data_IF_401968259970
#
_entry.id   IF_401968259970
#
_cell.length_a   1.000
_cell.length_b   1.000
_cell.length_c   1.000
_cell.angle_alpha   90.00
_cell.angle_beta   90.00
_cell.angle_gamma   90.00
#
_symmetry.space_group_name_H-M   'P 1'
#
loop_
_entity.id
_entity.type
_entity.pdbx_description
1 polymer ?
#
# COMPACT_ATOMS: atom_id res chain seq x y z
N UNK A 1 27.01 -16.87 25.36
CA UNK A 1 27.24 -15.52 24.87
C UNK A 1 27.18 -15.35 23.47
N UNK A 2 27.59 -16.09 22.46
CA UNK A 2 27.95 -15.36 20.92
C UNK A 2 26.40 -15.53 20.13
N UNK A 3 25.17 -16.26 21.18
CA UNK A 3 23.48 -16.37 21.06
C UNK A 3 23.36 -15.37 20.87
N UNK A 4 23.32 -14.63 22.31
CA UNK A 4 22.47 -13.24 22.73
C UNK A 4 23.27 -12.17 21.95
N UNK A 5 24.27 -12.13 21.38
CA UNK A 5 25.06 -10.89 20.47
C UNK A 5 23.98 -10.94 19.31
N UNK A 6 24.19 -12.28 18.93
CA UNK A 6 23.38 -12.24 17.35
C UNK A 6 21.57 -11.83 17.59
N UNK A 7 20.90 -11.96 18.35
CA UNK A 7 19.52 -12.10 18.73
C UNK A 7 19.63 -10.42 18.76
N UNK A 8 20.20 -9.59 19.60
CA UNK A 8 20.02 -8.26 19.97
C UNK A 8 20.79 -7.46 18.34
N UNK A 9 21.58 -7.98 18.10
CA UNK A 9 21.64 -7.40 16.92
C UNK A 9 21.14 -7.41 15.69
N UNK A 10 19.73 -8.37 15.46
CA UNK A 10 18.76 -8.54 14.47
C UNK A 10 17.72 -7.49 15.00
N UNK A 11 17.58 -7.56 16.66
CA UNK A 11 16.77 -6.39 16.90
C UNK A 11 16.84 -5.01 16.57
N UNK A 12 18.29 -4.75 16.46
CA UNK A 12 18.54 -3.26 16.44
C UNK A 12 18.62 -3.27 15.14
N UNK A 13 18.92 -3.57 14.12
CA UNK A 13 18.46 -4.02 12.63
C UNK A 13 17.40 -4.42 12.19
N UNK A 14 16.39 -4.67 12.56
CA UNK A 14 14.94 -4.58 12.44
C UNK A 14 14.19 -3.23 13.33
N UNK A 15 14.69 -2.79 14.10
CA UNK A 15 14.34 -1.57 14.71
C UNK A 15 14.76 -0.42 13.78
N UNK A 16 15.94 -0.60 13.52
CA UNK A 16 16.45 0.57 12.66
C UNK A 16 16.00 0.74 11.41
N UNK A 17 15.59 -0.59 10.64
CA UNK A 17 14.91 -0.91 9.28
C UNK A 17 13.69 -0.05 9.21
N UNK A 18 12.72 -0.55 10.99
CA UNK A 18 11.29 0.59 10.69
C UNK A 18 11.14 1.61 11.02
N UNK A 19 12.86 2.03 11.29
CA UNK A 19 13.12 3.29 11.61
C UNK A 19 13.37 3.79 10.20
N UNK A 20 13.73 3.58 9.30
CA UNK A 20 13.62 4.44 7.75
C UNK A 20 13.30 5.54 7.87
N UNK A 21 12.94 6.52 7.94
CA UNK A 21 12.09 7.57 7.68
C UNK A 21 11.52 6.93 5.58
N UNK A 22 10.25 6.73 5.37
CA UNK A 22 9.89 6.43 4.18
C UNK A 22 10.67 7.91 3.53
N UNK A 23 11.94 7.63 2.53
CA UNK A 23 12.11 8.34 1.32
C UNK A 23 11.44 8.94 0.78
N UNK A 24 11.15 9.98 0.55
CA UNK A 24 10.20 11.01 -0.52
C UNK A 24 11.38 10.74 -1.96
N UNK A 25 10.23 11.10 -2.79
CA UNK A 25 11.21 11.14 -4.24
C UNK A 25 11.93 12.47 -3.85
N UNK A 26 13.46 12.10 -4.32
CA UNK A 26 14.56 13.52 -4.02
C UNK A 26 13.53 14.73 -4.60
N UNK A 27 13.02 14.98 -5.78
CA UNK A 27 12.19 16.06 -6.52
C UNK A 27 11.01 15.96 -5.55
N UNK A 28 10.14 15.64 -5.06
CA UNK A 28 9.09 16.03 -4.38
C UNK A 28 9.84 16.24 -2.85
N UNK A 29 10.07 15.61 -2.10
CA UNK A 29 11.31 16.48 -0.82
C UNK A 29 12.04 17.43 -0.84
N UNK A 30 12.72 17.67 -2.01
CA UNK A 30 12.95 19.43 -2.65
C UNK A 30 11.72 19.89 -2.33
N UNK A 31 10.81 20.03 -3.39
CA UNK A 31 9.69 20.89 -3.49
C UNK A 31 9.35 21.27 -2.30
N UNK A 32 8.90 20.11 -1.03
CA UNK A 32 8.39 20.65 0.08
C UNK A 32 9.27 21.57 0.67
N UNK A 33 10.56 21.19 0.92
CA UNK A 33 11.88 22.10 1.53
C UNK A 33 11.90 23.56 1.20
N UNK A 34 11.76 23.81 -0.60
CA UNK A 34 11.60 25.36 -1.24
C UNK A 34 10.21 25.53 -0.45
N UNK A 35 9.22 25.18 -0.70
CA UNK A 35 7.79 25.50 -0.63
C UNK A 35 7.89 26.26 0.78
N UNK A 36 8.48 25.24 2.15
CA UNK A 36 8.35 25.68 3.41
C UNK A 36 8.72 27.13 3.88
N UNK A 37 10.42 27.18 2.70
CA UNK A 37 10.60 28.62 2.81
C UNK A 37 10.90 29.41 2.21
N UNK A 38 9.48 29.47 1.49
CA UNK A 38 8.98 30.84 0.35
C UNK A 38 7.75 30.99 1.65
N UNK A 39 7.94 32.71 0.84
CA UNK A 39 6.66 33.34 1.15
C UNK A 39 4.83 32.53 0.28
N UNK A 40 3.92 33.05 0.97
CA UNK A 40 2.80 32.31 0.31
C UNK A 40 2.73 32.67 -1.30
N UNK A 41 2.78 33.94 -1.30
CA UNK A 41 2.86 34.37 -2.43
C UNK A 41 3.64 33.94 -3.56
N UNK A 42 5.02 33.42 -3.32
CA UNK A 42 5.90 32.65 -4.11
C UNK A 42 5.80 31.53 -4.12
N UNK A 43 5.34 30.60 -3.62
CA UNK A 43 4.46 29.46 -3.39
C UNK A 43 3.72 29.27 -4.62
N UNK A 44 2.44 30.21 -4.50
CA UNK A 44 1.54 30.19 -5.24
C UNK A 44 2.05 30.15 -6.97
N UNK A 45 2.68 31.35 -6.70
CA UNK A 45 3.92 31.59 -8.31
C UNK A 45 4.86 30.66 -8.63
N UNK A 46 5.17 29.80 -7.88
CA UNK A 46 5.71 28.28 -8.12
C UNK A 46 5.50 27.50 -8.24
N UNK A 47 4.07 27.53 -7.87
CA UNK A 47 3.11 25.67 -8.12
C UNK A 47 2.23 26.42 -9.30
N UNK A 48 2.32 27.59 -9.98
CA UNK A 48 1.66 28.47 -10.87
C UNK A 48 -0.03 28.11 -10.91
N UNK A 49 0.09 28.55 -9.57
CA UNK A 49 -1.60 28.92 -8.62
C UNK A 49 -1.90 30.01 -8.43
N UNK A 50 -2.91 29.96 -7.77
CA UNK A 50 -3.46 31.42 -7.60
C UNK A 50 -4.76 31.25 -5.87
N UNK A 51 -4.93 32.24 -5.20
CA UNK A 51 -5.79 31.57 -4.07
C UNK A 51 -7.48 31.67 -4.50
N UNK A 52 -7.52 32.26 -5.71
CA UNK A 52 -8.96 31.70 -6.59
C UNK A 52 -9.20 30.36 -6.78
N UNK A 53 -8.49 29.49 -6.80
CA UNK A 53 -8.01 28.19 -6.98
C UNK A 53 -7.73 27.72 -8.70
N UNK A 54 -7.40 26.49 -9.05
CA UNK A 54 -7.17 26.14 -10.36
C UNK A 54 -8.30 26.61 -11.39
N UNK A 55 -8.41 26.55 -12.48
CA UNK A 55 -9.47 26.27 -13.68
C UNK A 55 -9.15 24.94 -14.20
N UNK A 56 -10.81 24.01 -14.51
CA UNK A 56 -10.68 22.90 -14.78
C UNK A 56 -9.41 22.50 -16.12
N UNK A 57 -9.05 23.59 -16.94
CA UNK A 57 -7.94 23.14 -17.70
C UNK A 57 -6.68 22.63 -17.03
N UNK A 58 -6.45 23.60 -16.08
CA UNK A 58 -5.29 23.49 -15.41
C UNK A 58 -5.40 22.09 -13.99
N UNK A 59 -6.29 21.53 -13.52
CA UNK A 59 -6.88 20.89 -13.04
C UNK A 59 -6.80 19.14 -13.77
N UNK A 60 -7.10 18.95 -15.29
CA UNK A 60 -6.40 18.03 -16.14
C UNK A 60 -5.46 18.20 -16.57
N UNK A 61 -4.07 19.44 -16.54
CA UNK A 61 -3.07 19.43 -16.78
C UNK A 61 -2.15 18.85 -15.42
N UNK A 62 -2.70 19.54 -14.18
CA UNK A 62 -1.88 19.28 -13.62
C UNK A 62 -2.22 17.30 -12.67
N UNK A 63 -3.28 17.04 -13.38
CA UNK A 63 -3.84 15.51 -13.10
C UNK A 63 -2.94 14.93 -14.17
N UNK A 64 -2.55 15.15 -14.89
CA UNK A 64 -1.65 14.09 -16.18
C UNK A 64 -0.27 14.39 -15.60
N UNK A 65 -0.07 14.92 -15.19
CA UNK A 65 1.54 15.73 -14.86
C UNK A 65 2.03 14.58 -13.71
N UNK A 66 1.07 14.81 -12.68
CA UNK A 66 1.62 14.69 -10.88
C UNK A 66 0.46 13.62 -10.58
N UNK A 67 -0.30 12.72 -11.47
CA UNK A 67 -1.24 11.46 -11.42
C UNK A 67 -2.33 12.50 -10.48
N UNK A 68 -3.21 11.10 -9.69
CA UNK A 68 -4.40 11.22 -9.14
C UNK A 68 -4.06 10.60 -7.82
N UNK A 69 -4.88 11.91 -6.86
CA UNK A 69 -4.64 11.70 -5.43
C UNK A 69 -5.49 10.71 -4.66
N UNK A 70 -4.76 9.32 -5.29
CA UNK A 70 -5.02 7.70 -5.13
C UNK A 70 -3.70 7.17 -4.29
N UNK A 71 -3.57 7.18 -3.15
CA UNK A 71 -2.68 6.11 -2.57
C UNK A 71 -3.29 4.46 -2.76
N UNK A 72 -2.80 4.15 -4.00
CA UNK A 72 -2.71 2.78 -4.28
C UNK A 72 -2.71 1.46 -3.48
N UNK A 73 -4.01 1.15 -3.11
CA UNK A 73 -4.03 -0.17 -2.35
C UNK A 73 -3.82 -1.32 -3.22
N UNK A 74 -2.99 -2.26 -2.67
CA UNK A 74 -2.22 -3.41 -3.15
C UNK A 74 -2.75 -3.54 -5.14
N UNK A 75 -1.47 -3.95 -5.50
CA UNK A 75 -2.04 -4.63 -6.70
C UNK A 75 -2.52 -6.01 -6.07
N UNK A 76 -4.51 -6.08 -7.08
CA UNK A 76 -5.07 -7.00 -6.93
C UNK A 76 -5.04 -8.15 -7.78
N UNK A 77 -4.19 -8.97 -6.84
CA UNK A 77 -3.76 -9.83 -7.98
C UNK A 77 -5.32 -10.46 -8.83
N UNK A 78 -5.14 -10.40 -9.85
CA UNK A 78 -6.31 -10.71 -10.58
C UNK A 78 -6.87 -12.19 -10.26
N UNK A 79 -8.12 -11.95 -11.01
CA UNK A 79 -8.65 -12.96 -10.12
C UNK A 79 -8.41 -14.47 -10.70
N UNK A 80 -7.79 -14.11 -12.38
CA UNK A 80 -6.92 -15.52 -13.21
C UNK A 80 -5.65 -15.39 -12.11
N UNK A 81 -5.20 -14.57 -11.64
CA UNK A 81 -3.55 -14.71 -10.82
C UNK A 81 -4.05 -15.36 -9.36
N UNK A 82 -4.92 -15.23 -8.67
CA UNK A 82 -5.53 -15.67 -7.74
C UNK A 82 -5.68 -17.50 -8.09
N UNK A 83 -6.76 -17.39 -8.86
CA UNK A 83 -6.65 -18.92 -9.37
C UNK A 83 -5.68 -19.85 -9.76
N UNK A 84 -4.68 -19.68 -10.41
CA UNK A 84 -4.11 -19.87 -10.84
C UNK A 84 -2.49 -20.15 -8.95
N UNK A 85 -2.58 -18.90 -8.37
CA UNK A 85 -2.02 -19.39 -6.97
C UNK A 85 -2.65 -20.65 -6.30
N UNK A 86 -3.71 -20.74 -6.39
CA UNK A 86 -4.38 -22.12 -5.23
C UNK A 86 -4.44 -22.90 -5.92
N UNK A 87 -3.71 -23.53 -6.95
CA UNK A 87 -3.40 -24.21 -7.68
C UNK A 87 -1.85 -24.24 -7.47
N UNK A 88 -1.07 -23.60 -7.22
CA UNK A 88 0.33 -23.90 -7.07
C UNK A 88 0.71 -24.03 -5.48
N UNK A 89 0.46 -25.23 -4.61
CA UNK A 89 1.52 -25.51 -3.56
C UNK A 89 1.91 -27.51 -3.77
N UNK A 90 3.25 -27.67 -2.40
CA UNK A 90 3.07 -28.77 -2.79
C UNK A 90 2.58 -29.98 -2.94
N UNK A 91 1.51 -30.06 -2.19
CA UNK A 91 0.38 -31.19 -2.33
C UNK A 91 0.11 -31.53 -3.49
N UNK A 92 -0.53 -30.09 -4.14
CA UNK A 92 -1.14 -30.30 -5.37
C UNK A 92 -0.18 -30.20 -6.30
N UNK A 93 0.80 -29.80 -6.07
CA UNK A 93 2.19 -30.35 -7.51
C UNK A 93 2.37 -31.79 -7.21
N UNK A 94 2.20 -32.41 -6.39
CA UNK A 94 2.69 -33.90 -6.03
C UNK A 94 1.53 -34.76 -7.00
N UNK A 95 0.27 -34.02 -6.57
CA UNK A 95 -1.03 -34.87 -6.84
C UNK A 95 -1.06 -34.50 -8.49
N UNK A 96 -0.88 -33.60 -8.99
CA UNK A 96 -0.46 -32.77 -10.86
C UNK A 96 0.73 -34.06 -11.26
N UNK A 97 1.70 -34.14 -10.52
CA UNK A 97 2.80 -35.38 -10.62
C UNK A 97 2.77 -37.33 -10.86
N UNK A 98 1.50 -37.22 -10.07
CA UNK A 98 0.80 -38.47 -10.20
C UNK A 98 -0.01 -38.69 -11.02
N UNK A 99 -1.38 -37.67 -11.50
CA UNK A 99 -2.46 -37.60 -12.40
C UNK A 99 -1.06 -37.79 -13.96
N UNK A 100 0.05 -36.98 -13.95
CA UNK A 100 0.51 -37.37 -15.36
C UNK A 100 1.21 -38.56 -15.37
N UNK A 101 1.53 -38.92 -14.14
CA UNK A 101 2.03 -40.54 -13.99
C UNK A 101 0.95 -41.73 -14.41
N UNK A 102 -0.17 -41.68 -14.06
CA UNK A 102 -1.09 -42.34 -13.88
C UNK A 102 -1.77 -42.18 -15.38
N UNK A 103 -1.78 -40.94 -16.03
CA UNK A 103 -2.18 -40.98 -17.71
C UNK A 103 -0.93 -41.02 -17.92
N UNK A 104 0.67 -41.61 -18.19
CA UNK A 104 1.68 -41.64 -18.95
C UNK A 104 1.48 -43.55 -18.97
N UNK A 105 1.22 -44.04 -17.52
CA UNK A 105 0.92 -45.60 -17.37
C UNK A 105 -0.27 -45.99 -17.67
N UNK A 106 -1.47 -45.80 -17.45
CA UNK A 106 -2.49 -46.49 -17.48
C UNK A 106 -3.14 -45.91 -18.87
N UNK A 107 -3.10 -44.88 -18.96
CA UNK A 107 -3.43 -44.98 -20.51
C UNK A 107 -2.46 -45.08 -21.92
N UNK A 108 -1.55 -44.22 -22.08
CA UNK A 108 -0.66 -44.25 -23.28
C UNK A 108 0.42 -45.81 -23.05
N UNK A 109 0.81 -46.42 -22.14
CA UNK A 109 1.92 -47.13 -22.33
C UNK A 109 0.95 -48.62 -22.10
N UNK A 110 -0.38 -49.01 -21.44
CA UNK A 110 -1.38 -49.83 -21.19
C UNK A 110 -1.76 -50.25 -22.13
N UNK A 111 -1.52 -51.99 -22.51
CA UNK A 111 -2.26 -52.76 -23.41
C UNK A 111 -3.51 -52.00 -23.64
N UNK A 112 -4.70 -52.49 -24.69
CA UNK A 112 -5.74 -52.19 -25.04
C UNK A 112 -6.74 -52.44 -24.28
N UNK A 113 -6.78 -53.38 -23.95
CA UNK A 113 -7.85 -54.06 -22.56
C UNK A 113 -7.41 -53.50 -21.30
N UNK A 114 -6.33 -53.37 -20.72
CA UNK A 114 -6.34 -52.78 -19.07
C UNK A 114 -6.34 -51.20 -19.15
N UNK A 115 -6.86 -50.26 -20.08
CA UNK A 115 -7.01 -48.95 -19.84
C UNK A 115 -7.84 -48.72 -18.83
N UNK A 116 -7.27 -48.18 -17.60
CA UNK A 116 -8.63 -47.76 -16.75
C UNK A 116 -8.17 -46.34 -16.60
N UNK A 117 -9.67 -45.08 -16.99
CA UNK A 117 -9.35 -43.78 -16.84
C UNK A 117 -9.99 -43.78 -15.44
N UNK A 118 -10.18 -44.72 -14.49
CA UNK A 118 -10.89 -44.43 -13.23
C UNK A 118 -9.40 -44.11 -12.03
N UNK A 119 -8.70 -44.14 -12.32
CA UNK A 119 -7.63 -43.31 -11.50
C UNK A 119 -7.24 -41.79 -12.17
N UNK A 120 -7.23 -41.43 -12.86
CA UNK A 120 -6.70 -40.37 -13.28
C UNK A 120 -8.24 -39.43 -13.22
N UNK A 121 -8.94 -39.71 -13.33
CA UNK A 121 -10.47 -39.55 -13.35
C UNK A 121 -10.66 -38.60 -11.59
N UNK A 122 -10.09 -40.13 -10.68
CA UNK A 122 -10.24 -39.35 -9.43
C UNK A 122 -9.15 -38.57 -9.16
N UNK A 123 -8.07 -38.48 -9.17
CA UNK A 123 -7.11 -38.00 -9.03
C UNK A 123 -7.33 -36.45 -9.96
N UNK A 124 -7.78 -36.36 -10.78
CA UNK A 124 -8.14 -34.75 -11.24
C UNK A 124 -9.26 -34.32 -10.45
N UNK A 125 -10.31 -35.19 -10.18
CA UNK A 125 -11.37 -34.36 -9.42
C UNK A 125 -10.76 -34.20 -8.03
N UNK A 126 -9.91 -34.70 -7.25
CA UNK A 126 -9.28 -34.26 -6.43
C UNK A 126 -8.37 -32.88 -6.51
N UNK A 127 -7.63 -32.70 -7.50
CA UNK A 127 -7.12 -31.57 -7.92
C UNK A 127 -8.21 -30.34 -7.75
N UNK A 128 -9.08 -30.84 -8.73
CA UNK A 128 -9.85 -29.32 -9.03
C UNK A 128 -10.95 -29.26 -7.62
N UNK A 129 -11.22 -29.89 -6.98
CA UNK A 129 -11.72 -30.10 -5.61
C UNK A 129 -11.10 -29.43 -4.63
N UNK A 130 -9.95 -29.28 -4.64
CA UNK A 130 -8.68 -29.10 -3.92
C UNK A 130 -8.63 -27.62 -4.08
N UNK A 131 -8.06 -27.16 -5.33
CA UNK A 131 -8.03 -25.79 -6.05
C UNK A 131 -9.21 -25.08 -6.04
N UNK A 132 -10.32 -25.57 -5.74
CA UNK A 132 -11.69 -24.83 -5.74
C UNK A 132 -12.40 -24.51 -4.12
N UNK A 133 -11.84 -25.36 -3.02
CA UNK A 133 -11.96 -24.98 -2.22
C UNK A 133 -11.33 -24.20 -1.56
N UNK A 134 -9.60 -24.19 -1.77
CA UNK A 134 -8.83 -23.03 -1.49
C UNK A 134 -8.79 -21.46 -2.31
N UNK A 135 -9.62 -21.64 -3.58
CA UNK A 135 -9.83 -20.51 -4.21
C UNK A 135 -11.11 -19.58 -3.16
N UNK A 136 -12.27 -20.29 -2.70
CA UNK A 136 -13.29 -19.88 -2.18
C UNK A 136 -12.77 -19.31 -0.94
N UNK A 137 -11.79 -20.51 0.06
CA UNK A 137 -10.91 -19.73 1.23
C UNK A 137 -10.44 -18.16 0.86
N UNK A 138 -9.77 -18.08 0.12
CA UNK A 138 -8.74 -17.18 -0.55
C UNK A 138 -9.78 -16.10 -0.42
N UNK A 139 -10.56 -16.29 -1.45
CA UNK A 139 -11.97 -15.23 -1.92
C UNK A 139 -12.94 -14.84 -0.61
N UNK A 140 -13.13 -15.67 0.55
CA UNK A 140 -13.47 -15.32 2.02
C UNK A 140 -12.68 -14.34 2.40
N UNK A 141 -11.43 -14.79 2.80
CA UNK A 141 -10.62 -14.38 3.72
C UNK A 141 -10.89 -12.57 3.15
N UNK A 142 -10.57 -12.33 1.74
CA UNK A 142 -9.84 -10.85 1.26
C UNK A 142 -10.76 -9.74 2.03
N UNK A 143 -11.92 -10.18 1.82
CA UNK A 143 -12.99 -8.91 1.72
C UNK A 143 -13.61 -8.34 3.15
N UNK A 144 -13.93 -8.62 3.77
CA UNK A 144 -14.21 -8.25 5.10
C UNK A 144 -13.94 -6.96 5.16
N UNK A 145 -12.56 -6.48 5.53
CA UNK A 145 -11.85 -5.36 5.75
C UNK A 145 -12.01 -4.21 4.79
N UNK A 146 -11.83 -5.02 3.29
CA UNK A 146 -11.48 -3.66 2.22
C UNK A 146 -13.03 -2.88 1.93
N UNK A 147 -14.01 -3.48 2.27
CA UNK A 147 -15.30 -3.11 1.85
C UNK A 147 -15.80 -2.16 2.98
N UNK A 148 -15.34 -2.35 4.30
CA UNK A 148 -15.04 -1.36 5.09
C UNK A 148 -14.52 0.30 5.07
N UNK A 149 -13.38 -0.14 4.55
CA UNK A 149 -12.71 1.17 4.00
C UNK A 149 -13.27 1.99 3.12
N UNK A 150 -13.87 0.77 2.07
CA UNK A 150 -14.38 1.71 1.23
C UNK A 150 -15.72 2.51 1.31
N UNK A 151 -16.40 2.55 2.16
CA UNK A 151 -17.47 2.97 2.58
C UNK A 151 -17.31 4.21 3.57
N UNK A 152 -16.15 4.77 3.71
CA UNK A 152 -15.97 6.27 4.33
C UNK A 152 -15.35 7.18 2.86
N UNK A 153 -16.22 8.13 2.48
CA UNK A 153 -15.92 8.77 1.57
C UNK A 153 -15.73 10.17 2.45
N UNK A 154 -14.23 10.45 2.50
CA UNK A 154 -13.74 11.25 3.17
C UNK A 154 -13.86 12.88 2.32
N UNK A 155 -14.32 13.95 2.53
CA UNK A 155 -14.38 14.98 1.75
C UNK A 155 -13.44 16.09 2.09
N UNK A 156 -13.22 17.26 1.46
CA UNK A 156 -12.34 18.43 2.30
C UNK A 156 -13.09 19.93 0.64
N UNK A 157 -12.62 20.79 1.45
CA UNK A 157 -12.85 21.77 0.68
C UNK A 157 -11.45 22.45 0.21
N UNK A 158 -12.16 22.36 -1.32
CA UNK A 158 -11.74 22.85 -2.61
C UNK A 158 -12.26 23.93 -2.48
N UNK A 159 -11.38 25.02 -3.52
CA UNK A 159 -11.30 26.49 -4.14
C UNK A 159 -10.68 25.93 -5.61
N UNK A 160 -11.41 26.42 -6.30
CA UNK A 160 -11.46 26.40 -7.74
C UNK A 160 -12.58 27.47 -8.25
N UNK A 161 -11.88 28.20 -9.82
CA UNK A 161 -12.40 29.41 -10.51
C UNK A 161 -13.68 28.68 -10.59
N UNK A 162 -14.13 28.15 -11.29
CA UNK A 162 -15.67 27.71 -12.15
C UNK A 162 -16.51 27.88 -10.71
N UNK A 163 -16.14 26.98 -9.91
CA UNK A 163 -17.38 27.22 -8.72
C UNK A 163 -16.92 27.89 -7.41
N UNK A 164 -15.73 28.28 -6.99
CA UNK A 164 -15.36 28.75 -5.91
C UNK A 164 -14.77 27.61 -4.80
N UNK A 165 -15.37 27.66 -3.51
CA UNK A 165 -15.47 26.89 -2.68
C UNK A 165 -16.64 25.58 -2.83
N UNK A 166 -16.21 24.55 -3.08
CA UNK A 166 -16.86 23.23 -2.45
C UNK A 166 -16.10 21.98 -1.99
N UNK A 167 -17.06 21.30 -1.20
CA UNK A 167 -16.52 19.62 -0.35
C UNK A 167 -16.62 18.97 -1.84
N UNK A 168 -15.16 18.63 -1.85
CA UNK A 168 -15.06 17.13 -3.28
C UNK A 168 -14.54 15.95 -2.14
N UNK A 169 -14.68 14.62 -2.83
CA UNK A 169 -13.89 13.66 -2.20
C UNK A 169 -12.45 14.12 -2.35
N UNK A 170 -11.99 13.12 -1.25
CA UNK A 170 -10.21 13.70 -1.39
C UNK A 170 -9.45 13.05 -2.51
N UNK A 171 -9.94 11.82 -3.49
CA UNK A 171 -9.61 11.42 -4.21
C UNK A 171 -9.50 12.40 -5.70
N UNK A 172 -10.05 14.05 -5.76
CA UNK A 172 -10.07 15.03 -6.34
C UNK A 172 -9.25 16.02 -6.44
N UNK A 173 -8.38 16.08 -5.26
CA UNK A 173 -7.33 16.98 -5.20
C UNK A 173 -6.16 16.23 -6.17
N UNK A 174 -5.53 17.82 -6.70
CA UNK A 174 -4.18 17.88 -7.26
C UNK A 174 -3.02 18.63 -7.27
N UNK A 175 -2.08 18.55 -7.41
CA UNK A 175 -1.25 19.72 -6.97
C UNK A 175 -1.44 21.05 -7.87
N UNK A 176 -1.37 22.04 -6.72
CA UNK A 176 -1.86 23.27 -6.73
C UNK A 176 -3.59 23.69 -6.84
N UNK A 177 -3.99 22.70 -6.26
CA UNK A 177 -5.18 22.93 -5.66
C UNK A 177 -5.09 23.69 -4.20
N UNK A 178 -5.71 24.69 -4.29
CA UNK A 178 -6.60 25.55 -2.96
C UNK A 178 -7.19 24.81 -1.99
N UNK A 179 -6.89 24.36 -0.57
CA UNK A 179 -7.87 23.78 -0.23
C UNK A 179 -7.91 24.68 1.55
N UNK A 180 -9.69 24.70 2.12
CA UNK A 180 -9.45 25.35 2.96
C UNK A 180 -9.99 23.90 4.38
N UNK A 181 -9.02 24.34 5.33
CA UNK A 181 -8.88 23.31 6.16
C UNK A 181 -9.81 23.93 7.51
N UNK A 182 -11.08 23.20 8.30
CA UNK A 182 -11.71 23.45 9.65
C UNK A 182 -11.43 22.31 10.12
N UNK A 183 -12.10 22.61 11.73
CA UNK A 183 -11.78 21.94 12.87
C UNK A 183 -12.46 20.73 12.43
N UNK A 184 -11.66 19.47 12.67
CA UNK A 184 -12.84 17.50 11.89
C UNK A 184 -12.11 17.48 10.54
N UNK A 185 -11.25 18.12 10.12
CA UNK A 185 -11.14 17.91 8.66
C UNK A 185 -9.95 17.03 8.37
N UNK A 186 -9.71 16.02 7.54
CA UNK A 186 -8.53 15.40 6.93
C UNK A 186 -7.94 16.22 5.99
N UNK A 187 -6.99 16.51 6.65
CA UNK A 187 -5.53 16.66 5.44
C UNK A 187 -5.49 16.14 4.08
N UNK A 188 -5.42 16.55 2.66
CA UNK A 188 -6.09 15.82 1.80
C UNK A 188 -5.32 15.60 1.13
N UNK A 189 -4.04 15.44 0.98
CA UNK A 189 -2.41 15.64 0.44
C UNK A 189 -1.59 16.54 1.51
N UNK A 190 -0.22 16.36 0.55
CA UNK A 190 1.06 16.80 1.51
C UNK A 190 0.31 18.27 0.75
N UNK A 191 0.93 19.11 1.37
CA UNK A 191 -0.03 21.21 1.67
C UNK A 191 1.08 21.72 2.28
N UNK A 192 1.49 22.83 1.70
CA UNK A 192 1.65 23.60 2.19
C UNK A 192 0.77 24.95 2.75
N UNK A 193 0.96 25.24 3.93
CA UNK A 193 -0.49 26.50 4.79
C UNK A 193 0.39 28.27 4.33
N UNK A 194 -0.87 28.45 3.52
CA UNK A 194 -0.65 30.07 2.95
C UNK A 194 -1.36 30.89 4.43
N UNK A 195 -2.42 30.51 5.10
CA UNK A 195 -2.87 31.18 6.39
C UNK A 195 -3.33 30.03 7.10
N UNK A 196 -2.92 30.40 8.44
CA UNK A 196 -3.52 29.47 9.84
C UNK A 196 -3.92 30.51 10.93
N UNK A 197 -5.23 30.30 11.40
CA UNK A 197 -5.56 30.86 12.97
C UNK A 197 -5.93 29.71 13.38
N UNK A 198 -4.96 29.43 14.55
CA UNK A 198 -5.06 28.22 15.81
C UNK A 198 -5.06 27.16 15.20
N UNK A 199 -4.41 27.18 14.37
CA UNK A 199 -4.79 25.35 13.35
C UNK A 199 -3.33 24.39 13.83
N UNK A 200 -3.77 23.26 14.87
CA UNK A 200 -3.25 22.06 15.45
C UNK A 200 -3.90 20.89 14.76
N UNK A 201 -2.84 20.57 14.01
CA UNK A 201 -2.77 19.21 13.45
C UNK A 201 -2.08 18.40 14.22
N UNK A 202 -2.99 16.98 14.41
CA UNK A 202 -2.85 15.49 14.77
C UNK A 202 -2.13 14.85 14.01
N UNK A 203 -0.84 14.70 14.16
CA UNK A 203 0.67 13.79 13.30
C UNK A 203 0.48 12.61 13.99
N UNK A 204 -0.13 11.86 15.06
CA UNK A 204 -0.37 10.50 15.14
C UNK A 204 -0.27 9.90 14.24
N UNK A 205 -0.74 9.79 13.16
CA UNK A 205 -0.66 8.66 12.05
C UNK A 205 0.46 8.71 11.16
N UNK A 206 1.76 9.43 11.39
CA UNK A 206 2.49 9.73 10.97
C UNK A 206 4.11 9.54 12.27
N UNK A 207 4.04 10.16 13.07
CA UNK A 207 4.94 10.29 13.85
C UNK A 207 4.58 9.23 15.17
N UNK A 208 3.16 8.40 15.67
CA UNK A 208 2.73 7.95 16.61
C UNK A 208 2.86 8.57 18.05
N UNK A 209 3.27 9.61 18.02
CA UNK A 209 3.06 11.00 18.54
C UNK A 209 1.64 11.23 19.21
N UNK A 210 0.73 11.36 20.38
CA UNK A 210 -0.19 11.81 20.44
C UNK A 210 -0.38 13.74 20.70
N UNK A 211 0.88 14.39 20.58
CA UNK A 211 1.48 15.81 20.44
C UNK A 211 0.68 16.16 19.37
N UNK A 212 -0.13 17.66 19.82
CA UNK A 212 -0.44 18.16 18.36
C UNK A 212 0.55 19.21 17.98
N UNK A 213 0.61 19.08 16.49
CA UNK A 213 1.40 19.94 16.02
C UNK A 213 1.02 21.63 15.49
N UNK A 214 1.02 22.80 16.44
CA UNK A 214 1.06 23.92 15.76
C UNK A 214 1.52 24.95 14.08
N UNK A 215 0.89 25.00 13.34
CA UNK A 215 1.03 25.13 11.94
C UNK A 215 0.71 26.73 11.69
N UNK A 216 1.77 27.23 10.97
CA UNK A 216 1.44 28.72 10.76
C UNK A 216 1.71 28.67 8.95
N UNK A 217 0.81 29.69 8.61
CA UNK A 217 1.41 30.22 7.21
C UNK A 217 2.83 30.96 6.75
N UNK A 218 3.39 31.95 7.76
CA UNK A 218 4.38 32.33 7.21
C UNK A 218 5.58 31.39 6.52
N UNK A 219 6.60 31.79 6.17
CA UNK A 219 8.10 31.24 5.80
C UNK A 219 8.27 30.19 6.86
N UNK A 220 8.85 28.85 6.77
CA UNK A 220 9.68 28.71 7.65
C UNK A 220 11.34 28.91 8.24
N UNK A 221 11.71 29.45 8.85
CA UNK A 221 13.13 29.58 9.38
C UNK A 221 13.67 28.38 9.99
N UNK A 222 12.87 26.96 10.29
CA UNK A 222 13.57 26.32 10.00
C UNK A 222 14.50 25.54 9.30
N UNK A 223 15.83 25.05 9.01
CA UNK A 223 16.79 24.53 8.81
C UNK A 223 16.78 22.92 9.28
N UNK A 224 15.22 22.15 8.87
CA UNK A 224 15.61 20.84 9.24
C UNK A 224 16.15 20.17 8.48
N UNK A 225 16.70 19.16 8.51
CA UNK A 225 17.43 18.15 7.41
C UNK A 225 15.64 16.90 7.47
N UNK A 226 14.47 17.38 7.93
CA UNK A 226 12.93 16.75 7.97
C UNK A 226 12.00 17.54 7.30
N UNK A 227 11.31 16.56 6.87
CA UNK A 227 9.97 17.51 6.32
C UNK A 227 8.83 17.72 6.81
N UNK A 228 8.74 16.74 8.34
CA UNK A 228 7.84 16.62 9.18
C UNK A 228 8.63 17.40 10.38
N UNK A 229 9.20 18.30 10.42
CA UNK A 229 10.09 19.59 11.32
C UNK A 229 9.06 20.81 11.56
N UNK A 230 8.75 20.76 9.76
CA UNK A 230 7.92 22.30 9.20
C UNK A 230 6.75 22.35 9.98
N UNK A 231 7.04 23.62 10.62
CA UNK A 231 5.68 23.89 11.17
C UNK A 231 4.50 24.96 9.92
N UNK A 232 4.57 24.58 8.51
CA UNK A 232 4.16 25.31 8.14
C UNK A 232 3.40 23.89 6.58
N UNK A 233 4.00 22.83 6.85
CA UNK A 233 3.61 21.75 6.11
C UNK A 233 2.55 21.06 6.52
N UNK A 234 1.65 20.22 6.02
CA UNK A 234 0.56 19.27 6.83
C UNK A 234 0.48 18.07 5.39
N UNK A 235 0.25 17.04 6.06
CA UNK A 235 0.27 15.87 5.36
C UNK A 235 -0.78 14.90 5.34
N UNK A 236 -1.06 14.72 4.30
CA UNK A 236 -2.22 13.47 4.27
C UNK A 236 -2.38 12.12 5.12
N UNK A 237 -3.48 12.36 5.75
CA UNK A 237 -3.93 11.31 6.65
C UNK A 237 -3.58 11.64 8.45
N UNK A 238 -3.35 13.13 8.29
CA UNK A 238 -3.37 13.53 9.28
C UNK A 238 -4.88 14.71 9.54
N UNK A 239 -5.26 14.98 10.85
CA UNK A 239 -6.27 15.52 11.07
C UNK A 239 -5.92 16.88 11.73
N UNK A 240 -7.23 17.77 11.25
CA UNK A 240 -6.84 19.24 11.94
C UNK A 240 -8.10 18.74 13.32
N UNK A 241 -7.49 19.29 14.36
CA UNK A 241 -8.23 18.93 15.74
C UNK A 241 -8.61 20.50 16.09
N UNK A 242 -7.81 21.47 15.72
CA UNK A 242 -8.75 22.41 16.20
C UNK A 242 -8.21 24.05 15.14
N UNK A 243 -9.04 25.18 15.42
CA UNK A 243 -8.46 26.76 14.25
C UNK A 243 -9.02 26.28 12.78
N UNK A 244 -8.53 26.91 11.92
CA UNK A 244 -8.77 27.37 10.50
C UNK A 244 -7.57 27.53 9.80
N UNK A 245 -7.20 26.99 8.55
CA UNK A 245 -6.53 26.98 7.35
C UNK A 245 -6.40 27.49 6.19
N UNK A 246 -5.95 27.64 5.58
CA UNK A 246 -5.70 27.87 4.00
C UNK A 246 -4.56 27.23 3.59
N UNK A 247 -4.64 25.77 2.88
CA UNK A 247 -3.07 25.86 1.99
C UNK A 247 -3.20 25.32 0.56
N UNK A 248 -1.61 25.23 -0.10
CA UNK A 248 -1.78 24.69 -1.34
C UNK A 248 -0.98 23.39 -1.23
N UNK A 249 -2.10 22.46 -2.50
CA UNK A 249 -1.25 20.88 -2.32
C UNK A 249 0.11 20.85 -2.92
N UNK A 250 0.71 20.28 -2.68
CA UNK A 250 2.44 20.33 -3.21
C UNK A 250 2.39 18.59 -3.89
N UNK A 251 2.23 17.85 -2.88
CA UNK A 251 2.14 16.47 -3.79
C UNK A 251 0.88 15.76 -3.28
N UNK A 252 0.37 15.21 -4.63
CA UNK A 252 -0.68 13.75 -4.34
C UNK A 252 -0.12 12.44 -4.23
N UNK A 253 -1.62 11.81 -3.84
CA UNK A 253 -1.01 10.21 -3.63
C UNK A 253 -0.01 9.47 -3.67
N UNK A 254 0.73 8.84 -4.60
CA UNK A 254 1.88 7.95 -4.17
C UNK A 254 3.40 8.63 -3.80
N UNK A 255 3.31 10.10 -4.50
CA UNK A 255 4.36 10.87 -3.80
C UNK A 255 4.04 12.12 -2.56
N UNK A 256 2.87 11.45 -1.77
CA UNK A 256 2.92 12.32 -0.67
C UNK A 256 3.72 11.28 0.03
N UNK A 257 3.98 11.46 1.53
CA UNK A 257 4.76 11.11 2.85
C UNK A 257 4.52 10.04 2.95
N UNK A 258 2.81 10.19 3.19
CA UNK A 258 1.76 8.64 3.79
C UNK A 258 2.09 7.75 2.48
N UNK A 259 1.91 8.54 1.65
CA UNK A 259 2.01 7.09 0.06
C UNK A 259 3.30 6.43 0.35
N UNK A 260 4.66 7.17 0.20
CA UNK A 260 5.80 6.46 0.42
C UNK A 260 5.77 5.42 1.83
N UNK A 261 5.28 5.73 2.97
CA UNK A 261 5.17 4.73 4.07
C UNK A 261 4.34 3.69 3.36
N UNK A 262 3.03 3.94 3.12
CA UNK A 262 1.90 2.84 2.27
C UNK A 262 2.56 1.66 1.27
N UNK A 263 3.48 2.80 0.53
CA UNK A 263 4.38 1.87 -0.31
C UNK A 263 5.30 1.17 0.07
N UNK A 264 6.01 1.26 0.79
CA UNK A 264 6.84 0.43 2.22
C UNK A 264 6.49 -0.51 2.51
N UNK A 265 5.55 -0.06 3.41
CA UNK A 265 4.93 -1.56 4.43
C UNK A 265 3.97 -2.40 3.42
N UNK A 266 3.90 -2.40 2.25
CA UNK A 266 3.54 -2.72 0.90
C UNK A 266 4.21 -4.01 0.38
N UNK A 267 5.64 -4.55 0.86
CA UNK A 267 6.29 -5.08 0.85
C UNK A 267 5.95 -6.38 1.87
N UNK A 268 5.65 -7.75 0.75
CA UNK A 268 5.15 -8.86 1.07
C UNK A 268 5.58 -9.22 2.93
N UNK A 269 4.16 -9.08 3.52
CA UNK A 269 4.92 -9.51 5.04
C UNK A 269 5.30 -11.12 4.74
N UNK A 270 7.00 -10.94 5.33
CA UNK A 270 7.64 -12.43 5.51
C UNK A 270 6.82 -13.35 6.17
N UNK A 271 6.94 -14.63 5.15
CA UNK A 271 6.34 -15.35 5.75
C UNK A 271 6.16 -15.80 7.23
N UNK A 272 4.90 -16.23 7.98
CA UNK A 272 4.99 -16.75 9.86
C UNK A 272 5.65 -17.81 10.02
N UNK A 273 6.15 -17.34 11.35
CA UNK A 273 6.89 -18.73 11.87
C UNK A 273 5.99 -20.23 11.80
N UNK A 274 4.59 -19.91 11.73
CA UNK A 274 4.39 -21.23 11.45
C UNK A 274 3.75 -21.53 9.94
N UNK A 275 3.67 -20.57 9.10
CA UNK A 275 3.96 -21.10 7.22
C UNK A 275 5.14 -21.47 7.20
N UNK A 276 5.93 -21.05 7.29
CA UNK A 276 8.12 -21.16 7.68
C UNK A 276 8.05 -23.12 7.98
N UNK A 277 7.64 -23.30 9.56
CA UNK A 277 7.12 -24.59 9.74
C UNK A 277 6.67 -25.41 9.14
N UNK A 278 5.56 -24.89 8.86
CA UNK A 278 4.69 -25.86 7.85
C UNK A 278 5.11 -26.50 6.37
N UNK A 279 5.76 -25.37 5.87
CA UNK A 279 6.48 -25.48 4.81
C UNK A 279 7.86 -26.20 4.99
N UNK A 280 8.91 -26.22 6.05
CA UNK A 280 10.07 -27.11 5.97
C UNK A 280 9.22 -28.42 6.47
N UNK A 281 8.65 -28.89 7.52
CA UNK A 281 7.38 -29.79 7.60
C UNK A 281 7.10 -30.81 5.87
N UNK A 282 6.29 -30.04 5.43
CA UNK A 282 6.11 -30.35 4.13
C UNK A 282 6.96 -30.80 3.45
N UNK A 283 8.83 -29.82 3.18
CA UNK A 283 9.70 -30.32 2.56
C UNK A 283 9.89 -32.08 3.02
N UNK A 284 10.29 -31.99 4.37
CA UNK A 284 10.99 -33.06 4.87
C UNK A 284 10.04 -34.28 4.16
N UNK A 285 8.98 -34.48 4.76
CA UNK A 285 7.66 -35.22 3.90
C UNK A 285 7.12 -35.62 2.92
N UNK A 286 7.57 -34.59 2.03
CA UNK A 286 8.06 -34.37 0.29
C UNK A 286 9.23 -35.26 -0.32
N UNK A 287 10.50 -35.03 0.75
CA UNK A 287 11.78 -35.54 0.39
C UNK A 287 11.78 -36.82 1.40
N UNK A 288 10.74 -37.66 2.11
CA UNK A 288 11.02 -38.90 2.43
C UNK A 288 9.96 -39.68 1.80
N UNK A 289 9.04 -39.16 1.09
CA UNK A 289 8.14 -39.83 0.01
C UNK A 289 8.79 -39.90 -1.14
N UNK A 290 9.43 -39.17 -1.87
CA UNK A 290 10.56 -39.53 -2.72
C UNK A 290 11.32 -40.24 -3.13
N UNK A 291 11.96 -40.46 -2.02
CA UNK A 291 13.37 -41.40 -1.42
C UNK A 291 12.36 -43.27 -1.18
N UNK A 292 10.83 -42.90 -0.35
CA UNK A 292 10.06 -44.21 -0.10
C UNK A 292 10.03 -44.80 -1.02
N UNK A 293 8.89 -44.48 -1.64
CA UNK A 293 8.27 -44.60 -3.08
C UNK A 293 9.41 -45.76 -4.03
N UNK A 294 10.19 -45.24 -4.78
CA UNK A 294 11.16 -46.09 -5.25
C UNK A 294 11.96 -47.23 -4.73
N UNK A 295 12.03 -46.85 -3.32
CA UNK A 295 12.85 -48.25 -2.65
C UNK A 295 11.61 -49.55 -2.76
N UNK A 296 10.30 -49.15 -2.35
CA UNK A 296 9.48 -49.66 -2.32
C UNK A 296 9.08 -50.89 -3.67
N UNK A 297 9.40 -50.27 -4.81
CA UNK A 297 9.47 -51.20 -5.76
C UNK A 297 10.51 -51.73 -6.48
N UNK A 298 11.86 -51.50 -5.91
CA UNK A 298 12.68 -52.26 -6.20
C UNK A 298 12.97 -53.42 -5.37
#
# INVERSE_FOLDING_TARGET
>A
MLTESHVRTKEILTRAALNRPAELPSVVQQRLRDCARLSPEQVLSKMNTRMEGLSDEEVISSRKEYGDNVVVSGHRISLAGRFVSAFINPFTMILIALAVISFLTDITFAPPGERSLVTVVIISAMIVMSGALRFVQELRSGNAAERLTNMIVNTTAIIRQEDGEEERVLEEAVVGDIVRLAAGDMIPADMRILSAKDLFLSESALTGESAHAEKFGAESSLDSGNVLDYDNLAFLGTNVVSGSGTGVVLATGQDTLFGQIAKTLKEKPDPTSFEKGVNHVSAVLIRFMLIMVPIVFL
#
